data_IF_690940446116
#
_entry.id   IF_690940446116
#
_cell.length_a   1.000
_cell.length_b   1.000
_cell.length_c   1.000
_cell.angle_alpha   90.00
_cell.angle_beta   90.00
_cell.angle_gamma   90.00
#
_symmetry.space_group_name_H-M   'P 1'
#
loop_
_entity.id
_entity.type
_entity.pdbx_description
1 polymer ?
#
# COMPACT_ATOMS: atom_id res chain seq x y z
N UNK A 1 39.49 -11.79 3.34
CA UNK A 1 38.08 -11.22 3.44
C UNK A 1 37.60 -11.91 5.17
N UNK A 2 37.60 -10.64 6.14
CA UNK A 2 36.93 -10.80 7.57
C UNK A 2 35.70 -11.36 7.36
N UNK A 3 35.37 -12.27 7.94
CA UNK A 3 33.84 -13.01 8.08
C UNK A 3 32.78 -11.92 8.65
N UNK A 4 31.68 -11.84 8.45
CA UNK A 4 30.93 -11.68 9.63
C UNK A 4 30.99 -12.33 10.63
N UNK A 5 31.14 -11.22 11.82
CA UNK A 5 30.96 -11.19 12.94
C UNK A 5 29.58 -12.14 14.17
N UNK A 6 29.63 -12.83 15.03
CA UNK A 6 28.41 -13.37 15.09
C UNK A 6 26.89 -12.81 15.06
N UNK A 7 27.08 -11.68 15.88
CA UNK A 7 26.20 -10.87 15.96
C UNK A 7 25.51 -9.88 14.57
N UNK A 8 27.00 -9.94 13.80
CA UNK A 8 26.24 -9.23 12.18
C UNK A 8 25.65 -10.21 11.75
N UNK A 9 25.71 -11.37 12.06
CA UNK A 9 24.85 -12.69 10.93
C UNK A 9 23.38 -12.38 11.56
N UNK A 10 23.54 -12.09 12.79
CA UNK A 10 21.68 -12.43 13.80
C UNK A 10 21.08 -11.01 13.21
N UNK A 11 21.49 -10.28 12.98
CA UNK A 11 21.25 -8.83 12.40
C UNK A 11 20.76 -9.10 11.04
N UNK A 12 21.39 -9.59 10.15
CA UNK A 12 20.92 -9.98 8.79
C UNK A 12 19.98 -10.78 8.74
N UNK A 13 19.54 -11.90 9.25
CA UNK A 13 18.87 -12.96 9.38
C UNK A 13 17.53 -12.22 9.85
N UNK A 14 17.54 -11.26 11.09
CA UNK A 14 16.76 -10.69 11.30
C UNK A 14 15.62 -9.47 10.35
N UNK A 15 16.80 -8.77 9.57
CA UNK A 15 16.30 -7.53 9.04
C UNK A 15 15.95 -8.63 7.76
N UNK A 16 16.26 -9.86 6.80
CA UNK A 16 15.97 -10.64 5.88
C UNK A 16 14.61 -10.53 5.93
N UNK A 17 14.41 -11.42 7.03
CA UNK A 17 12.87 -12.36 7.71
C UNK A 17 12.13 -10.52 7.94
N UNK A 18 12.52 -9.79 8.26
CA UNK A 18 11.58 -8.35 8.53
C UNK A 18 11.20 -8.18 6.89
N UNK A 19 12.03 -7.95 6.24
CA UNK A 19 11.53 -7.33 5.08
C UNK A 19 10.88 -8.04 4.00
N UNK A 20 11.23 -9.54 3.89
CA UNK A 20 10.52 -10.39 3.25
C UNK A 20 8.80 -10.34 3.85
N UNK A 21 8.57 -10.32 5.12
CA UNK A 21 7.24 -10.18 5.55
C UNK A 21 6.80 -9.42 5.01
N UNK A 22 7.52 -7.34 5.47
CA UNK A 22 7.03 -6.66 4.66
C UNK A 22 6.75 -6.65 3.05
N UNK A 23 7.13 -7.45 2.51
CA UNK A 23 7.64 -7.56 1.00
C UNK A 23 5.43 -8.06 0.70
N UNK A 24 6.19 -9.44 2.22
CA UNK A 24 4.56 -10.30 1.75
C UNK A 24 3.18 -9.48 1.96
N UNK A 25 3.16 -8.34 2.74
CA UNK A 25 2.29 -7.56 3.28
C UNK A 25 1.46 -6.69 2.37
N UNK A 26 2.71 -6.04 1.80
CA UNK A 26 2.59 -5.20 0.71
C UNK A 26 1.81 -5.68 -0.27
N UNK A 27 2.32 -6.83 -0.95
CA UNK A 27 2.34 -7.63 -2.45
C UNK A 27 0.72 -7.67 -2.54
N UNK A 28 -0.01 -8.31 -1.00
CA UNK A 28 -0.91 -8.99 -1.12
C UNK A 28 -2.00 -7.03 -0.81
N UNK A 29 -1.93 -6.48 -0.16
CA UNK A 29 -2.39 -5.00 0.10
C UNK A 29 -2.36 -4.48 -1.71
N UNK A 30 -1.94 -4.46 -2.48
CA UNK A 30 -1.54 -4.00 -3.50
C UNK A 30 -2.22 -4.53 -4.85
N UNK A 31 -2.20 -5.86 -4.60
CA UNK A 31 -2.96 -6.84 -5.21
C UNK A 31 -4.49 -6.31 -5.49
N UNK A 32 -4.81 -6.45 -4.06
CA UNK A 32 -6.07 -6.31 -3.44
C UNK A 32 -6.59 -4.44 -4.23
N UNK A 33 -5.41 -3.82 -3.82
CA UNK A 33 -5.90 -2.26 -4.07
C UNK A 33 -6.09 -1.94 -5.92
N UNK A 34 -5.45 -2.80 -6.56
CA UNK A 34 -5.53 -2.41 -7.67
C UNK A 34 -7.04 -3.49 -8.70
N UNK A 35 -7.09 -4.16 -7.81
CA UNK A 35 -8.08 -5.10 -8.63
C UNK A 35 -9.62 -3.96 -8.53
N UNK A 36 -9.79 -3.65 -7.29
CA UNK A 36 -10.78 -2.21 -6.74
C UNK A 36 -10.51 -1.36 -7.68
N UNK A 37 -9.11 -0.63 -8.24
CA UNK A 37 -8.98 0.20 -8.94
C UNK A 37 -9.81 0.23 -10.42
N UNK A 38 -9.24 -1.12 -10.63
CA UNK A 38 -9.53 -1.85 -12.26
C UNK A 38 -11.08 -1.73 -12.34
N UNK A 39 -11.57 -2.63 -11.13
CA UNK A 39 -13.39 -2.66 -11.04
C UNK A 39 -13.94 -1.07 -11.46
N UNK A 40 -13.47 -0.26 -10.54
CA UNK A 40 -14.18 0.99 -10.24
C UNK A 40 -14.03 1.57 -11.86
N UNK A 41 -12.76 1.89 -12.31
CA UNK A 41 -12.46 2.31 -13.15
C UNK A 41 -13.77 1.52 -14.84
N UNK A 42 -13.57 0.36 -14.45
CA UNK A 42 -14.24 -0.40 -15.81
C UNK A 42 -15.67 0.20 -15.13
N UNK A 43 -16.34 -0.17 -14.23
CA UNK A 43 -17.63 1.05 -13.74
C UNK A 43 -17.84 1.96 -14.29
N UNK A 44 -17.07 3.01 -14.30
CA UNK A 44 -16.69 4.46 -14.62
C UNK A 44 -16.97 4.07 -16.40
N UNK A 45 -16.16 4.02 -16.80
CA UNK A 45 -16.26 3.53 -18.64
C UNK A 45 -17.14 3.41 -19.02
N UNK A 46 -17.55 2.04 -18.45
CA UNK A 46 -19.26 1.49 -19.19
C UNK A 46 -20.18 2.66 -18.94
N UNK A 47 -20.55 2.97 -17.38
CA UNK A 47 -21.29 4.11 -17.50
C UNK A 47 -21.21 5.84 -18.58
N UNK A 48 -19.98 5.95 -18.83
CA UNK A 48 -19.59 6.59 -19.30
C UNK A 48 -20.17 6.44 -21.38
N UNK A 49 -19.97 5.02 -21.45
CA UNK A 49 -20.83 4.64 -22.69
C UNK A 49 -21.38 4.57 -22.62
N UNK A 50 -22.31 3.76 -21.64
CA UNK A 50 -23.99 4.14 -21.57
C UNK A 50 -24.65 5.02 -21.83
N UNK A 51 -24.22 6.37 -21.11
CA UNK A 51 -24.76 7.26 -21.39
C UNK A 51 -24.74 7.72 -22.89
N UNK A 52 -23.60 8.03 -23.98
CA UNK A 52 -23.73 8.08 -25.31
C UNK A 52 -24.41 7.18 -25.98
N UNK A 53 -24.95 6.21 -25.08
CA UNK A 53 -25.78 5.15 -25.64
C UNK A 53 -27.69 5.91 -25.34
N UNK A 54 -27.92 6.68 -25.19
CA UNK A 54 -28.97 6.79 -24.18
C UNK A 54 -29.22 7.90 -25.72
N UNK A 55 -29.72 7.35 -26.64
CA UNK A 55 -29.99 7.74 -27.74
C UNK A 55 -31.33 8.93 -27.72
N UNK A 56 -31.18 9.59 -28.19
CA UNK A 56 -32.32 10.81 -28.96
C UNK A 56 -33.33 10.11 -29.61
N UNK A 57 -34.71 9.53 -29.33
CA UNK A 57 -35.80 9.61 -29.64
C UNK A 57 -36.03 10.12 -30.79
N UNK A 58 -36.60 9.76 -32.49
CA UNK A 58 -36.68 10.29 -33.25
C UNK A 58 -37.89 11.23 -33.38
N UNK A 59 -38.49 11.70 -32.05
CA UNK A 59 -39.39 12.63 -31.56
C UNK A 59 -38.70 13.63 -30.69
N UNK A 60 -37.62 13.82 -30.62
CA UNK A 60 -36.62 14.80 -29.75
C UNK A 60 -37.07 14.94 -28.29
N UNK A 61 -37.56 13.71 -27.61
CA UNK A 61 -37.86 13.57 -26.31
C UNK A 61 -36.78 12.62 -25.44
N UNK A 62 -36.59 13.39 -24.52
CA UNK A 62 -35.49 12.59 -23.49
C UNK A 62 -35.92 11.63 -23.04
N UNK A 63 -36.43 10.80 -22.41
CA UNK A 63 -36.76 9.68 -22.04
C UNK A 63 -35.73 9.17 -20.71
N UNK A 64 -35.74 10.29 -19.91
CA UNK A 64 -34.70 10.16 -19.09
C UNK A 64 -35.69 9.53 -17.66
N UNK A 65 -35.49 7.55 -17.87
CA UNK A 65 -36.20 6.75 -16.63
C UNK A 65 -35.40 7.54 -15.07
N UNK A 66 -36.09 8.21 -14.62
CA UNK A 66 -36.20 8.77 -13.24
C UNK A 66 -36.21 7.70 -12.43
N UNK A 67 -35.08 6.25 -12.53
CA UNK A 67 -34.84 5.35 -11.21
C UNK A 67 -34.84 6.10 -10.00
N UNK A 68 -35.59 5.65 -8.95
CA UNK A 68 -35.98 6.27 -7.73
C UNK A 68 -34.27 5.98 -6.87
N UNK A 69 -33.30 6.48 -7.01
CA UNK A 69 -32.16 6.21 -6.39
C UNK A 69 -31.45 7.29 -7.12
N UNK A 70 -29.93 7.63 -6.32
CA UNK A 70 -28.93 8.53 -6.60
C UNK A 70 -28.75 8.71 -8.06
N UNK A 71 -29.04 9.94 -8.18
CA UNK A 71 -28.80 11.33 -9.63
C UNK A 71 -27.67 10.34 -10.63
N UNK A 72 -27.49 9.96 -11.50
CA UNK A 72 -26.68 8.60 -12.33
C UNK A 72 -24.94 10.07 -12.28
N UNK A 73 -25.23 11.94 -11.91
CA UNK A 73 -24.19 12.32 -11.35
C UNK A 73 -23.11 12.21 -10.33
N UNK A 74 -24.57 12.26 -9.43
CA UNK A 74 -24.08 11.84 -7.92
C UNK A 74 -23.21 9.86 -7.90
N UNK A 75 -24.10 9.04 -8.60
CA UNK A 75 -23.13 8.02 -8.65
C UNK A 75 -21.74 8.10 -9.37
N UNK A 76 -21.66 8.55 -10.48
CA UNK A 76 -20.13 9.21 -11.30
C UNK A 76 -19.48 9.69 -10.18
N UNK A 77 -20.18 11.16 -9.25
CA UNK A 77 -19.18 11.43 -8.34
C UNK A 77 -18.82 10.59 -7.15
N UNK A 78 -19.46 9.72 -6.78
CA UNK A 78 -19.20 8.75 -5.65
C UNK A 78 -18.26 7.82 -5.95
N UNK A 79 -18.33 7.48 -7.17
CA UNK A 79 -16.98 5.89 -8.03
C UNK A 79 -15.63 7.15 -8.12
N UNK A 80 -15.57 8.37 -8.34
CA UNK A 80 -14.37 8.86 -8.71
C UNK A 80 -14.03 9.54 -7.38
N UNK A 81 -14.18 9.76 -6.17
CA UNK A 81 -14.38 9.61 -4.91
C UNK A 81 -14.02 8.71 -4.45
N UNK A 82 -14.88 7.20 -4.52
CA UNK A 82 -13.94 5.73 -4.06
C UNK A 82 -12.28 5.64 -4.41
N UNK A 83 -12.18 5.95 -5.73
CA UNK A 83 -10.99 5.73 -6.70
C UNK A 83 -9.54 6.68 -6.15
N UNK A 84 -10.22 7.91 -5.67
CA UNK A 84 -9.42 8.69 -5.15
C UNK A 84 -9.00 8.67 -3.80
N UNK A 85 -10.03 7.74 -2.89
CA UNK A 85 -9.67 7.31 -1.81
C UNK A 85 -8.82 6.31 -1.38
N UNK A 86 -9.10 4.95 -2.60
CA UNK A 86 -8.10 3.93 -2.62
C UNK A 86 -6.40 4.32 -3.45
N UNK A 87 -6.82 5.34 -3.97
CA UNK A 87 -5.88 5.82 -4.70
C UNK A 87 -4.93 6.50 -3.37
N UNK A 88 -5.29 7.10 -3.18
CA UNK A 88 -4.37 7.74 -1.79
C UNK A 88 -4.17 6.98 -0.53
N UNK A 89 -5.04 5.50 -0.58
CA UNK A 89 -4.86 4.87 0.63
C UNK A 89 -3.39 4.07 0.26
N UNK A 90 -3.59 3.96 -1.09
CA UNK A 90 -2.25 2.97 -1.80
C UNK A 90 -1.24 3.19 -1.47
N UNK A 91 -0.95 5.29 -1.63
CA UNK A 91 0.38 5.81 -1.59
C UNK A 91 0.28 6.09 -0.27
N UNK A 92 -0.44 6.52 0.78
CA UNK A 92 -0.32 6.40 2.62
C UNK A 92 0.31 5.13 2.82
N UNK A 93 -0.16 4.25 2.23
CA UNK A 93 0.28 2.55 2.44
C UNK A 93 1.75 2.04 1.90
N UNK A 94 1.96 2.81 0.64
CA UNK A 94 3.83 2.74 0.22
C UNK A 94 4.47 3.72 0.54
N UNK A 95 4.32 4.91 1.32
CA UNK A 95 4.80 5.81 2.63
C UNK A 95 5.40 4.66 3.72
N UNK A 96 4.04 4.25 4.16
CA UNK A 96 4.22 3.11 5.52
C UNK A 96 5.24 2.23 5.85
N UNK A 97 5.07 1.53 4.50
CA UNK A 97 6.02 0.37 4.24
C UNK A 97 7.34 0.94 4.22
N UNK A 98 7.42 1.70 3.38
CA UNK A 98 9.36 2.47 3.51
C UNK A 98 9.57 2.89 4.38
N UNK A 99 9.22 3.71 5.44
CA UNK A 99 8.73 4.15 6.61
C UNK A 99 9.36 2.88 7.70
N UNK A 100 8.48 1.36 7.64
CA UNK A 100 8.77 0.14 8.30
C UNK A 100 9.86 -0.63 7.59
N UNK A 101 10.15 -0.13 6.32
CA UNK A 101 11.58 -1.05 5.74
C UNK A 101 12.85 -0.66 6.20
N UNK A 102 12.68 1.04 6.67
CA UNK A 102 14.26 1.29 6.85
C UNK A 102 14.20 2.01 8.48
N UNK A 103 13.16 2.27 9.16
CA UNK A 103 13.78 2.68 10.63
C UNK A 103 14.08 1.50 11.28
N UNK A 104 13.39 0.16 11.63
CA UNK A 104 13.27 -0.42 12.54
C UNK A 104 14.98 -1.38 12.28
N UNK A 105 15.49 -1.73 10.59
CA UNK A 105 16.78 -2.24 10.92
C UNK A 105 17.59 -1.45 11.12
N UNK A 106 17.34 -0.07 10.76
CA UNK A 106 18.28 0.84 11.55
C UNK A 106 18.36 1.01 13.11
N UNK A 107 17.33 0.75 13.76
CA UNK A 107 17.30 0.66 15.43
C UNK A 107 17.75 -0.53 15.71
N UNK A 108 17.67 -1.76 15.07
CA UNK A 108 18.06 -3.18 16.06
C UNK A 108 19.47 -2.94 15.60
N UNK A 109 19.98 -1.88 14.35
CA UNK A 109 21.60 -2.37 14.18
C UNK A 109 21.99 -1.71 15.43
N UNK A 110 21.84 -0.62 15.52
CA UNK A 110 22.11 0.32 17.13
C UNK A 110 22.00 -0.60 18.20
N UNK A 111 21.31 -0.69 18.58
CA UNK A 111 20.46 -1.54 19.77
C UNK A 111 21.78 -2.72 19.84
N UNK A 112 21.98 -3.96 18.26
CA UNK A 112 22.83 -4.76 19.00
C UNK A 112 24.33 -4.07 18.74
N UNK A 113 24.63 -3.30 18.14
CA UNK A 113 25.89 -2.26 18.59
C UNK A 113 26.61 -2.41 19.81
N UNK A 114 24.73 -1.56 20.59
CA UNK A 114 25.16 -0.36 22.26
C UNK A 114 25.46 -2.13 23.05
N UNK A 115 24.26 -3.32 22.74
CA UNK A 115 24.53 -4.29 24.20
C UNK A 115 26.07 -4.86 23.73
N UNK A 116 26.59 -4.87 22.37
CA UNK A 116 27.61 -5.69 22.08
C UNK A 116 29.02 -4.90 22.75
N UNK A 117 28.84 -3.14 22.54
CA UNK A 117 29.80 -2.30 23.29
C UNK A 117 29.93 -2.37 24.77
N UNK A 118 28.52 -2.80 25.03
CA UNK A 118 28.70 -2.72 26.50
C UNK A 118 29.13 -4.17 26.95
N UNK A 119 28.65 -5.06 26.17
CA UNK A 119 29.29 -6.57 27.11
C UNK A 119 31.54 -6.27 26.81
N UNK A 120 31.54 -5.65 25.84
CA UNK A 120 33.61 -5.73 26.05
C UNK A 120 33.79 -4.17 26.86
N UNK A 121 33.26 -3.94 27.03
CA UNK A 121 33.67 -3.19 28.70
C UNK A 121 33.42 -3.63 29.68
N UNK A 122 32.78 -4.96 30.01
CA UNK A 122 33.05 -5.47 31.29
C UNK A 122 33.72 -6.78 31.18
N UNK A 123 34.51 -7.37 30.36
CA UNK A 123 35.61 -7.96 30.70
C UNK A 123 36.42 -7.77 31.61
N UNK A 124 36.59 -8.30 32.56
CA UNK A 124 37.53 -7.93 33.61
C UNK A 124 38.58 -7.98 33.28
N UNK A 125 39.81 -6.87 33.15
CA UNK A 125 41.15 -7.31 33.16
C UNK A 125 41.77 -8.11 34.18
N UNK A 126 42.16 -9.42 33.37
CA UNK A 126 42.60 -10.18 34.33
C UNK A 126 43.76 -9.70 34.68
N UNK A 127 43.95 -9.67 35.47
CA UNK A 127 45.08 -8.95 36.98
C UNK A 127 45.54 -10.92 37.14
#
# INVERSE_FOLDING_TARGET
MQGLNGWQRIYIVIVVSWLSYLAYIAYSQFTVAESRIAELQAAVERYQNHQEDTTVLANGSVIRHHLSGPSPEQWLANYQAQLTQVTEAKRQNLISILVLATLPPLLIYLILSWIVAGFRQHKPRAS
#
